data_IF_395409483822
#
_entry.id   IF_395409483822
#
_cell.length_a   1.000
_cell.length_b   1.000
_cell.length_c   1.000
_cell.angle_alpha   90.00
_cell.angle_beta   90.00
_cell.angle_gamma   90.00
#
_symmetry.space_group_name_H-M   'P 1'
#
loop_
_entity.id
_entity.type
_entity.pdbx_description
1 polymer ?
#
# COMPACT_ATOMS: atom_id res chain seq x y z
N UNK A 1 -6.49 -3.18 -12.36
CA UNK A 1 -5.99 -3.89 -11.36
C UNK A 1 -6.02 -5.43 -11.47
N UNK A 2 -7.61 -5.50 -11.35
CA UNK A 2 -8.66 -6.95 -11.17
C UNK A 2 -8.05 -7.54 -12.33
N UNK A 3 -7.61 -7.43 -13.51
CA UNK A 3 -7.87 -8.11 -14.63
C UNK A 3 -6.12 -8.16 -15.36
N UNK A 4 -5.39 -7.26 -14.37
CA UNK A 4 -3.79 -7.74 -14.61
C UNK A 4 -3.80 -8.88 -13.41
N UNK A 5 -3.98 -8.73 -11.91
CA UNK A 5 -3.62 -9.57 -11.18
C UNK A 5 -4.33 -11.18 -11.68
N UNK A 6 -5.17 -11.49 -11.83
CA UNK A 6 -6.06 -12.29 -12.42
C UNK A 6 -5.18 -13.02 -14.02
N UNK A 7 -4.16 -12.59 -14.81
CA UNK A 7 -3.21 -12.65 -15.56
C UNK A 7 -1.93 -13.17 -14.69
N UNK A 8 -1.83 -13.28 -13.92
CA UNK A 8 -0.98 -14.07 -13.40
C UNK A 8 -0.29 -15.52 -13.10
N UNK A 9 0.67 -15.66 -13.67
CA UNK A 9 0.54 -17.76 -13.65
C UNK A 9 0.77 -18.05 -11.77
N UNK A 10 1.13 -16.78 -11.33
CA UNK A 10 0.90 -17.86 -9.86
C UNK A 10 0.10 -16.75 -9.18
N UNK A 11 -0.48 -17.03 -8.38
CA UNK A 11 -1.53 -16.65 -7.18
C UNK A 11 -0.63 -15.91 -6.11
N UNK A 12 -0.74 -14.60 -5.74
CA UNK A 12 0.11 -13.90 -4.63
C UNK A 12 -0.76 -14.36 -3.54
N UNK A 13 0.38 -14.68 -2.52
CA UNK A 13 0.05 -14.52 -0.92
C UNK A 13 -0.64 -13.17 -0.66
N UNK A 14 -0.27 -12.46 -1.08
CA UNK A 14 -0.35 -11.08 -0.10
C UNK A 14 -0.11 -10.33 -1.72
N UNK A 15 -1.58 -9.16 -1.40
CA UNK A 15 -1.24 -8.36 -2.81
C UNK A 15 -0.87 -6.40 -1.93
N UNK A 16 0.34 -6.41 -2.14
CA UNK A 16 0.43 -4.81 -1.73
C UNK A 16 -0.26 -3.74 -2.47
N UNK A 17 -0.95 -2.92 -2.08
CA UNK A 17 -1.65 -1.74 -3.40
C UNK A 17 -0.82 -0.59 -3.06
N UNK A 18 -0.81 0.57 -3.78
CA UNK A 18 -0.32 1.69 -3.99
C UNK A 18 -1.75 2.75 -3.49
N UNK A 19 -2.34 2.78 -2.37
CA UNK A 19 -3.43 3.11 -2.00
C UNK A 19 -3.98 2.85 -0.43
N UNK A 20 -4.83 3.11 0.01
CA UNK A 20 -5.15 2.78 1.11
C UNK A 20 -6.59 1.85 1.53
N UNK A 21 -5.94 1.46 2.41
CA UNK A 21 -7.48 0.22 2.85
C UNK A 21 -8.14 1.01 3.86
N UNK A 22 -8.25 0.18 5.34
CA UNK A 22 -9.46 0.72 6.30
C UNK A 22 -9.22 2.52 6.75
N UNK A 23 -7.94 2.91 6.27
CA UNK A 23 -7.56 4.19 6.31
C UNK A 23 -8.32 5.08 5.38
N UNK A 24 -9.58 5.15 5.45
CA UNK A 24 -10.52 5.61 4.15
C UNK A 24 -12.10 6.18 5.19
N UNK A 25 -12.29 7.11 4.40
CA UNK A 25 -13.55 7.86 5.22
C UNK A 25 -14.99 6.87 5.82
N UNK A 26 -15.07 5.66 4.61
CA UNK A 26 -15.67 4.37 4.83
C UNK A 26 -15.38 3.05 5.54
N UNK A 27 -14.44 3.73 6.20
CA UNK A 27 -13.14 1.96 6.13
C UNK A 27 -13.10 0.82 4.71
N UNK A 28 -13.21 1.47 4.06
CA UNK A 28 -13.12 0.97 2.28
C UNK A 28 -12.23 1.36 1.59
N UNK A 29 -11.15 1.23 1.64
CA UNK A 29 -10.39 1.84 0.36
C UNK A 29 -10.15 1.09 -0.75
N UNK A 30 -9.42 1.50 -1.92
CA UNK A 30 -9.13 0.36 -3.05
C UNK A 30 -8.10 -0.82 -3.22
N UNK A 31 -7.37 -0.96 -1.55
CA UNK A 31 -6.76 -2.18 -1.39
C UNK A 31 -8.12 -2.96 -0.86
N UNK A 32 -8.93 -2.33 0.25
CA UNK A 32 -10.47 -3.56 0.61
C UNK A 32 -10.63 -3.56 -0.55
N UNK A 33 -11.20 -2.97 -1.77
CA UNK A 33 -11.69 -3.38 -2.79
C UNK A 33 -11.64 -4.57 -3.32
N UNK A 34 -10.22 -4.36 -3.98
CA UNK A 34 -9.29 -4.94 -4.87
C UNK A 34 -9.22 -6.61 -3.83
N UNK A 35 -9.01 -6.78 -2.73
CA UNK A 35 -8.86 -7.32 -2.20
C UNK A 35 -10.13 -8.55 -1.69
N UNK A 36 -10.99 -7.93 -1.77
CA UNK A 36 -12.83 -8.61 -1.69
C UNK A 36 -12.64 -9.09 -3.18
N UNK A 37 -12.48 -8.47 -4.16
CA UNK A 37 -13.13 -8.97 -5.12
C UNK A 37 -12.50 -9.91 -6.15
N UNK A 38 -11.33 -10.26 -5.41
CA UNK A 38 -10.24 -11.03 -5.83
C UNK A 38 -9.71 -12.55 -5.06
N UNK A 39 -10.81 -12.37 -3.79
CA UNK A 39 -10.65 -13.21 -2.42
C UNK A 39 -8.90 -12.87 -2.13
N UNK A 40 -8.10 -12.03 -1.71
CA UNK A 40 -7.34 -12.50 -1.68
C UNK A 40 -6.70 -11.53 -0.36
N UNK A 41 -5.62 -11.69 0.28
CA UNK A 41 -5.10 -10.84 1.09
C UNK A 41 -4.34 -10.12 0.36
N UNK A 42 -4.98 -8.14 1.16
CA UNK A 42 -4.31 -7.33 0.75
C UNK A 42 -3.85 -6.49 1.87
N UNK A 43 -2.98 -5.50 1.41
CA UNK A 43 -2.33 -4.33 2.47
C UNK A 43 -2.75 -2.94 1.41
N UNK A 44 -2.97 -1.95 1.75
CA UNK A 44 -3.21 -0.61 1.18
C UNK A 44 -1.75 0.00 1.89
N UNK A 45 -0.73 0.40 1.30
CA UNK A 45 0.49 1.43 1.37
C UNK A 45 0.51 2.42 0.36
N UNK A 46 0.50 3.50 1.39
CA UNK A 46 0.23 4.85 0.43
C UNK A 46 1.23 5.90 1.23
N UNK A 47 1.56 6.63 0.42
CA UNK A 47 2.47 7.96 0.45
C UNK A 47 2.30 9.20 1.36
N UNK A 48 0.50 9.44 1.48
CA UNK A 48 0.12 10.00 2.32
C UNK A 48 -1.05 9.94 3.02
N UNK A 49 -0.99 10.80 4.29
CA UNK A 49 -2.45 10.46 5.39
C UNK A 49 -3.71 11.02 4.44
N UNK A 50 -4.65 10.11 4.63
CA UNK A 50 -6.02 10.46 4.14
C UNK A 50 -6.82 10.18 5.30
N UNK A 51 -6.92 10.06 6.29
CA UNK A 51 -7.67 10.29 7.34
C UNK A 51 -7.24 9.49 9.03
N UNK A 52 -7.98 10.01 9.81
CA UNK A 52 -7.41 9.52 11.00
C UNK A 52 -6.18 10.44 11.88
N UNK A 53 -6.64 10.16 13.13
CA UNK A 53 -5.32 11.15 14.07
C UNK A 53 -4.06 10.11 13.99
N UNK A 54 -3.27 10.77 13.69
CA UNK A 54 -1.68 9.74 14.18
C UNK A 54 -1.26 9.75 16.01
N UNK A 55 -1.46 8.78 16.93
CA UNK A 55 -0.51 9.08 17.95
C UNK A 55 0.31 8.93 18.28
N UNK A 56 0.52 9.95 19.29
CA UNK A 56 2.22 10.22 19.14
C UNK A 56 2.16 8.35 20.66
N UNK A 57 3.10 7.75 20.16
CA UNK A 57 3.58 6.97 21.72
C UNK A 57 4.10 7.40 22.85
N UNK A 58 4.00 7.66 24.03
CA UNK A 58 4.72 7.58 25.10
C UNK A 58 6.06 7.09 25.54
N UNK A 59 6.21 5.47 24.94
CA UNK A 59 7.03 4.02 25.20
C UNK A 59 6.88 3.69 23.89
N UNK A 60 6.73 3.88 22.72
CA UNK A 60 7.31 2.69 21.73
C UNK A 60 8.14 3.18 20.46
N UNK A 61 8.81 1.99 19.30
CA UNK A 61 9.61 2.26 18.19
C UNK A 61 9.29 3.77 17.73
N UNK A 62 10.03 4.69 17.25
CA UNK A 62 9.51 5.94 17.45
C UNK A 62 9.10 5.98 15.66
N UNK A 63 9.68 5.19 14.97
CA UNK A 63 9.42 5.30 13.83
C UNK A 63 8.02 4.17 13.26
N UNK A 64 6.93 3.88 14.16
CA UNK A 64 6.11 3.47 13.36
C UNK A 64 5.06 4.14 14.95
N UNK A 65 3.84 4.63 14.34
CA UNK A 65 2.94 5.37 14.94
C UNK A 65 1.28 4.88 14.85
N UNK A 66 0.60 4.90 15.91
CA UNK A 66 -0.50 4.07 15.47
C UNK A 66 -1.45 5.33 14.89
N UNK A 67 -2.37 4.83 14.02
CA UNK A 67 -3.53 6.01 13.55
C UNK A 67 -5.01 5.70 13.58
N UNK A 68 -5.59 5.96 14.44
CA UNK A 68 -6.59 6.39 14.92
C UNK A 68 -7.91 6.19 13.72
N UNK A 69 -8.74 5.41 13.90
CA UNK A 69 -10.02 6.12 13.15
C UNK A 69 -11.54 5.31 13.65
N UNK A 70 -12.49 6.15 14.26
CA UNK A 70 -13.52 5.53 14.46
C UNK A 70 -13.19 5.11 16.29
N UNK A 71 -12.19 5.49 17.11
CA UNK A 71 -12.09 5.20 17.85
C UNK A 71 -11.50 3.78 18.08
N UNK A 72 -10.63 3.17 17.18
CA UNK A 72 -10.13 2.09 16.81
C UNK A 72 -8.66 2.28 16.16
N UNK A 73 -7.55 1.51 16.27
CA UNK A 73 -6.52 1.46 15.47
C UNK A 73 -6.50 1.07 13.94
N UNK A 74 -6.36 1.30 12.75
CA UNK A 74 -7.02 1.12 11.59
C UNK A 74 -5.83 0.76 10.98
N UNK A 75 -4.34 1.43 11.27
CA UNK A 75 -3.25 1.51 10.48
C UNK A 75 -2.32 1.87 10.97
N UNK A 76 -1.30 2.07 10.54
CA UNK A 76 0.16 2.97 11.11
C UNK A 76 1.02 3.86 9.93
N UNK A 77 1.17 4.39 10.73
CA UNK A 77 2.56 5.46 10.20
C UNK A 77 3.97 5.04 9.98
N UNK A 78 4.49 4.40 9.14
CA UNK A 78 5.80 3.92 9.49
C UNK A 78 6.66 4.30 8.51
N UNK A 79 7.88 5.14 9.71
CA UNK A 79 9.09 5.88 8.48
C UNK A 79 10.11 4.84 8.41
N UNK A 80 10.56 4.24 7.61
CA UNK A 80 11.69 3.51 6.96
C UNK A 80 12.62 3.92 7.02
N UNK A 81 13.65 3.23 7.19
CA UNK A 81 15.29 3.81 7.11
C UNK A 81 15.24 4.62 5.95
N UNK A 82 16.31 5.96 5.77
CA UNK A 82 16.71 6.34 5.11
C UNK A 82 15.15 7.17 4.34
N UNK A 83 14.44 7.18 4.43
CA UNK A 83 12.83 8.35 4.37
C UNK A 83 12.39 9.31 5.46
N UNK A 84 12.34 10.29 4.96
CA UNK A 84 12.24 11.68 5.58
C UNK A 84 10.75 12.00 6.22
N UNK A 85 9.81 11.01 5.64
CA UNK A 85 8.26 11.24 5.46
C UNK A 85 7.59 9.75 5.47
N UNK A 86 6.79 9.77 6.74
CA UNK A 86 6.37 8.08 6.79
C UNK A 86 5.18 7.50 5.37
N UNK A 87 4.90 6.45 5.32
CA UNK A 87 4.42 5.66 4.59
C UNK A 87 3.18 4.97 5.76
N UNK A 88 1.46 4.84 5.25
CA UNK A 88 0.66 4.92 5.88
C UNK A 88 0.04 3.49 5.47
N UNK A 89 0.42 2.57 6.40
CA UNK A 89 0.21 1.02 6.16
C UNK A 89 -1.32 0.81 6.77
N UNK A 90 -2.16 0.05 5.91
CA UNK A 90 -3.69 0.08 6.28
C UNK A 90 -3.82 -1.57 5.50
N UNK A 91 -4.64 -1.88 6.56
CA UNK A 91 -5.53 -3.47 5.96
C UNK A 91 -6.46 -3.41 5.11
N UNK A 92 -6.43 -4.12 3.53
CA UNK A 92 -7.15 -4.04 2.69
C UNK A 92 -8.54 -4.71 2.87
N UNK A 93 -7.93 -6.49 3.12
CA UNK A 93 -8.78 -8.02 3.32
C UNK A 93 -7.82 -8.79 3.96
N UNK A 94 -8.69 -9.83 4.64
CA UNK A 94 -7.91 -11.28 4.59
C UNK A 94 -7.07 -10.85 5.68
N UNK A 95 -6.28 -10.14 6.37
CA UNK A 95 -4.71 -9.76 7.01
C UNK A 95 -5.06 -9.11 8.29
N UNK A 96 -4.56 -9.31 9.48
CA UNK A 96 -4.56 -8.05 10.27
C UNK A 96 -3.39 -7.18 10.45
N UNK A 97 -3.70 -6.06 10.98
CA UNK A 97 -2.67 -5.00 10.92
C UNK A 97 -1.21 -5.21 11.51
N UNK A 98 -1.06 -5.75 11.84
CA UNK A 98 0.55 -6.25 12.22
C UNK A 98 1.07 -6.70 11.51
N UNK A 99 0.40 -8.00 10.97
CA UNK A 99 1.22 -8.47 10.04
C UNK A 99 0.96 -8.12 8.50
N UNK A 100 0.15 -7.20 8.39
CA UNK A 100 0.61 -5.43 7.21
C UNK A 100 1.73 -5.29 7.71
N UNK A 101 1.73 -4.81 8.61
CA UNK A 101 3.21 -3.92 8.59
C UNK A 101 4.76 -4.89 8.27
N UNK A 102 4.50 -5.89 8.99
CA UNK A 102 5.56 -6.85 9.12
C UNK A 102 5.75 -7.41 7.78
N UNK A 103 4.89 -7.07 6.74
CA UNK A 103 5.17 -7.62 5.20
C UNK A 103 5.72 -6.56 4.63
N UNK A 104 4.93 -5.01 4.72
CA UNK A 104 5.57 -4.25 4.53
C UNK A 104 6.80 -3.66 5.00
N UNK A 105 7.38 -3.98 5.97
CA UNK A 105 8.75 -3.83 6.56
C UNK A 105 9.69 -4.46 5.62
N UNK A 106 9.63 -6.05 5.69
CA UNK A 106 9.68 -6.90 5.29
C UNK A 106 10.81 -6.83 3.56
N UNK A 107 9.30 -5.98 2.91
CA UNK A 107 9.50 -5.44 1.33
C UNK A 107 9.84 -4.40 1.22
N UNK A 108 10.50 -3.51 2.18
CA UNK A 108 11.08 -2.34 1.94
C UNK A 108 12.42 -2.32 2.30
N UNK A 109 13.60 -1.66 1.09
CA UNK A 109 15.08 -1.88 1.59
C UNK A 109 14.76 -0.34 1.36
N UNK A 110 14.29 0.38 0.19
CA UNK A 110 14.73 1.41 0.34
C UNK A 110 13.46 2.61 0.25
N UNK A 111 13.13 2.63 1.07
CA UNK A 111 11.53 3.93 1.55
C UNK A 111 10.56 3.58 0.71
N UNK A 112 10.71 2.39 0.14
CA UNK A 112 9.12 2.06 0.01
C UNK A 112 9.18 0.49 -0.42
N UNK A 113 7.98 -0.12 -0.34
CA UNK A 113 8.07 -1.57 -0.28
C UNK A 113 8.74 -1.93 -1.82
N UNK A 114 9.81 -2.92 -2.47
CA UNK A 114 10.18 -3.16 -3.86
C UNK A 114 9.10 -3.78 -4.52
N UNK A 115 7.98 -4.77 -4.02
CA UNK A 115 6.75 -4.66 -5.26
C UNK A 115 6.29 -3.57 -5.67
N UNK A 116 5.92 -2.59 -4.78
CA UNK A 116 5.27 -1.58 -5.62
C UNK A 116 5.94 -0.56 -6.16
N UNK A 117 7.67 -0.36 -5.57
CA UNK A 117 8.49 -0.19 -7.09
C UNK A 117 8.75 -0.32 -8.06
N UNK A 118 8.72 -1.55 -7.85
CA UNK A 118 8.97 -2.26 -9.52
C UNK A 118 7.44 -1.97 -10.35
N UNK A 119 6.48 -2.07 -9.64
CA UNK A 119 5.21 -1.94 -10.49
C UNK A 119 5.21 -0.53 -11.15
N UNK A 120 5.16 0.01 -10.33
CA UNK A 120 5.11 1.64 -10.36
C UNK A 120 6.57 1.88 -12.00
N UNK A 121 7.42 1.19 -11.94
CA UNK A 121 8.40 1.31 -12.60
C UNK A 121 7.72 0.49 -13.81
N UNK A 122 7.38 -0.47 -14.31
CA UNK A 122 7.06 -0.63 -14.83
C UNK A 122 5.79 -0.37 -16.10
N UNK A 123 5.02 0.35 -15.03
CA UNK A 123 3.57 1.32 -15.12
C UNK A 123 4.04 2.28 -16.13
N UNK A 124 5.35 3.21 -15.69
CA UNK A 124 6.53 4.46 -16.33
C UNK A 124 6.63 4.00 -17.58
N UNK A 125 7.31 2.58 -17.55
CA UNK A 125 8.14 2.33 -19.14
C UNK A 125 7.04 2.14 -20.26
N UNK A 126 6.08 1.47 -19.62
CA UNK A 126 4.76 0.97 -20.58
C UNK A 126 4.28 2.22 -21.19
N UNK A 127 3.79 3.19 -20.46
CA UNK A 127 3.35 4.71 -21.16
C UNK A 127 4.18 5.55 -21.56
N UNK A 128 5.82 5.57 -21.48
CA UNK A 128 6.48 6.09 -22.38
C UNK A 128 6.33 5.37 -23.71
N UNK A 129 6.22 4.26 -23.77
CA UNK A 129 6.38 3.83 -24.81
C UNK A 129 5.33 3.42 -25.89
N UNK A 130 4.18 3.48 -24.93
CA UNK A 130 2.68 4.36 -25.80
C UNK A 130 3.50 5.64 -25.78
N UNK A 131 3.33 6.29 -25.83
CA UNK A 131 3.38 7.91 -26.15
C UNK A 131 4.23 7.83 -27.53
N UNK A 132 5.65 7.19 -27.54
CA UNK A 132 6.36 7.31 -28.42
C UNK A 132 5.86 6.57 -29.76
N UNK A 133 5.11 5.26 -29.14
CA UNK A 133 4.69 4.97 -31.12
C UNK A 133 3.05 5.79 -31.32
N UNK A 134 2.40 6.12 -30.22
CA UNK A 134 1.69 7.67 -30.90
C UNK A 134 2.08 8.73 -31.59
N UNK A 135 3.54 9.26 -31.61
CA UNK A 135 4.15 10.38 -31.50
C UNK A 135 4.83 9.48 -32.95
N UNK A 136 5.44 8.69 -33.21
CA UNK A 136 5.78 7.97 -34.34
C UNK A 136 4.05 8.04 -35.58
N UNK A 137 3.18 7.58 -35.26
CA UNK A 137 1.80 7.34 -36.00
C UNK A 137 1.73 8.95 -36.45
N UNK A 138 1.77 9.96 -36.03
CA UNK A 138 1.68 11.05 -36.26
C UNK A 138 2.74 11.65 -37.46
#
# INVERSE_FOLDING_TARGET
METAVRRLTHRPDVLLVDGHGRLHPALFGVACYVGVRLGLPTVGVAKHPLVGRVKTKRRGSEHVLPIELRGRVQGYAWTPPGRARPIFVSVGNRISLDRSLEIVQRSTQHGYPEPLKLADRVCREMKRNEKREKGAAR
#
